data_IF_437847764689
#
_entry.id   IF_437847764689
#
_cell.length_a   1.000
_cell.length_b   1.000
_cell.length_c   1.000
_cell.angle_alpha   90.00
_cell.angle_beta   90.00
_cell.angle_gamma   90.00
#
_symmetry.space_group_name_H-M   'P 1'
#
loop_
_entity.id
_entity.type
_entity.pdbx_description
1 polymer ?
#
# COMPACT_ATOMS: atom_id res chain seq x y z
N UNK A 1 6.69 4.04 -7.86
CA UNK A 1 5.39 5.04 -8.00
C UNK A 1 4.70 4.92 -6.24
N UNK A 2 4.82 5.97 -6.03
CA UNK A 2 4.14 6.07 -4.44
C UNK A 2 2.12 5.34 -4.37
N UNK A 3 2.09 4.84 -2.91
CA UNK A 3 1.31 3.94 -2.83
C UNK A 3 -0.44 4.67 -3.00
N UNK A 4 -0.59 6.19 -2.80
CA UNK A 4 -1.65 6.85 -2.86
C UNK A 4 -2.26 7.38 -4.34
N UNK A 5 -0.95 7.46 -5.47
CA UNK A 5 -1.14 7.77 -6.44
C UNK A 5 -1.21 6.47 -7.40
N UNK A 6 -1.07 5.08 -6.84
CA UNK A 6 -1.29 4.00 -7.20
C UNK A 6 -2.86 3.63 -6.58
N UNK A 7 -3.01 3.74 -6.24
CA UNK A 7 -4.86 3.26 -5.32
C UNK A 7 -5.56 4.43 -5.78
N UNK A 8 -5.18 5.55 -6.10
CA UNK A 8 -6.19 6.59 -7.17
C UNK A 8 -6.18 6.44 -8.35
N UNK A 9 -4.81 5.52 -9.38
CA UNK A 9 -5.20 5.28 -10.96
C UNK A 9 -5.99 4.21 -10.68
N UNK A 10 -6.40 3.11 -9.63
CA UNK A 10 -6.74 1.96 -9.44
C UNK A 10 -8.30 1.89 -9.31
N UNK A 11 -8.56 2.85 -8.21
CA UNK A 11 -10.00 3.41 -8.30
C UNK A 11 -10.71 3.59 -9.58
N UNK A 12 -11.47 2.57 -10.17
CA UNK A 12 -12.21 3.06 -11.08
C UNK A 12 -13.60 2.96 -11.21
N UNK A 13 -14.33 2.74 -10.42
CA UNK A 13 -15.92 2.74 -9.97
C UNK A 13 -16.75 2.05 -11.41
N UNK A 14 -16.15 3.15 -12.53
CA UNK A 14 -17.18 2.62 -13.42
C UNK A 14 -16.79 1.39 -14.92
N UNK A 15 -15.50 1.08 -14.42
CA UNK A 15 -14.94 -0.45 -15.45
C UNK A 15 -16.37 -1.33 -15.70
N UNK A 16 -16.24 -2.03 -16.81
CA UNK A 16 -17.80 -2.67 -16.96
C UNK A 16 -17.22 -3.94 -16.19
N UNK A 17 -15.68 -4.30 -15.85
CA UNK A 17 -15.44 -5.59 -14.87
C UNK A 17 -15.37 -5.38 -13.35
N UNK A 18 -15.82 -4.42 -13.09
CA UNK A 18 -16.04 -3.80 -11.40
C UNK A 18 -14.96 -3.33 -11.38
N UNK A 19 -14.38 -2.61 -10.01
CA UNK A 19 -13.58 -1.69 -9.69
C UNK A 19 -12.61 -2.66 -9.04
N UNK A 20 -11.09 -2.16 -10.02
CA UNK A 20 -9.79 -2.82 -9.71
C UNK A 20 -9.77 -2.66 -8.01
N UNK A 21 -9.91 -1.67 -7.80
CA UNK A 21 -9.75 -1.42 -6.37
C UNK A 21 -10.43 -1.81 -5.21
N UNK A 22 -11.20 -2.16 -5.70
CA UNK A 22 -11.95 -3.93 -4.78
C UNK A 22 -11.36 -5.36 -4.54
N UNK A 23 -10.89 -5.64 -5.82
CA UNK A 23 -10.15 -7.09 -5.98
C UNK A 23 -8.30 -6.81 -5.73
N UNK A 24 -8.32 -5.24 -5.63
CA UNK A 24 -6.94 -4.86 -4.87
C UNK A 24 -7.10 -5.36 -3.09
N UNK A 25 -7.98 -4.28 -2.71
CA UNK A 25 -8.54 -4.72 -1.48
C UNK A 25 -8.72 -5.83 -1.16
N UNK A 26 -9.15 -6.67 -1.55
CA UNK A 26 -10.19 -8.41 -0.93
C UNK A 26 -8.56 -8.72 -1.13
N UNK A 27 -7.42 -8.72 -1.76
CA UNK A 27 -6.08 -9.69 -2.09
C UNK A 27 -5.46 -9.00 -1.13
N UNK A 28 -5.32 -7.55 -0.64
CA UNK A 28 -4.46 -7.05 0.56
C UNK A 28 -5.35 -7.65 2.12
N UNK A 29 -6.56 -8.08 1.98
CA UNK A 29 -7.21 -8.53 3.46
C UNK A 29 -7.85 -7.63 3.63
N UNK A 30 -8.75 -6.47 3.04
CA UNK A 30 -8.75 -5.49 3.21
C UNK A 30 -10.55 -5.40 2.95
N UNK A 31 -11.42 -4.50 3.61
CA UNK A 31 -12.52 -3.79 2.42
C UNK A 31 -12.37 -2.85 1.62
N UNK A 32 -12.59 -2.41 0.71
CA UNK A 32 -12.53 -0.77 -0.43
C UNK A 32 -12.76 0.25 0.56
N UNK A 33 -13.61 0.20 1.02
CA UNK A 33 -13.49 1.49 2.02
C UNK A 33 -12.58 1.85 2.92
N UNK A 34 -11.79 0.72 3.84
CA UNK A 34 -10.73 0.90 4.52
C UNK A 34 -9.50 0.77 3.49
N UNK A 35 -9.10 0.58 2.54
CA UNK A 35 -8.29 0.90 1.66
C UNK A 35 -8.84 2.79 1.13
N UNK A 36 -9.73 3.41 1.20
CA UNK A 36 -9.95 4.75 0.75
C UNK A 36 -10.23 5.62 1.86
N UNK A 37 -10.35 4.96 2.92
CA UNK A 37 -10.57 6.09 3.98
C UNK A 37 -9.15 5.82 5.16
N UNK A 38 -8.24 4.57 5.13
CA UNK A 38 -7.39 4.60 5.98
C UNK A 38 -6.03 4.00 5.02
N UNK A 39 -6.07 3.21 4.22
CA UNK A 39 -5.07 3.28 3.30
C UNK A 39 -4.25 4.71 3.23
N UNK A 40 -5.38 5.11 1.83
CA UNK A 40 -5.17 6.00 0.84
C UNK A 40 -4.12 7.59 1.50
N UNK A 41 -4.83 7.08 2.72
CA UNK A 41 -4.47 9.07 3.21
C UNK A 41 -3.89 8.22 4.44
N UNK A 42 -3.10 7.26 4.84
CA UNK A 42 -2.45 7.05 5.87
C UNK A 42 -3.03 7.51 7.39
N UNK A 43 -4.12 6.98 7.45
CA UNK A 43 -4.94 7.71 8.39
C UNK A 43 -4.71 6.58 10.05
N UNK A 44 -4.36 5.26 9.53
CA UNK A 44 -4.30 4.36 10.66
C UNK A 44 -2.90 3.99 10.74
N UNK A 45 -2.47 3.55 12.09
CA UNK A 45 -1.07 2.59 11.78
C UNK A 45 -1.06 0.87 11.54
N UNK A 46 -0.80 0.86 10.07
CA UNK A 46 -1.29 -0.55 9.64
C UNK A 46 -0.40 -1.19 10.36
N UNK A 47 -0.56 -3.01 10.19
CA UNK A 47 -0.40 -4.21 10.71
C UNK A 47 0.44 -4.31 9.73
N UNK A 48 2.20 -5.03 10.21
CA UNK A 48 2.77 -4.97 9.61
C UNK A 48 2.51 -6.15 8.11
N UNK A 49 1.47 -7.30 8.25
CA UNK A 49 0.90 -7.63 7.40
C UNK A 49 0.37 -7.32 6.21
N UNK A 50 -0.60 -6.72 6.42
CA UNK A 50 -0.99 -5.11 5.55
C UNK A 50 0.03 -4.36 4.84
N UNK A 51 1.17 -4.19 5.35
CA UNK A 51 2.30 -3.43 4.68
C UNK A 51 2.86 -3.71 3.69
N UNK A 52 3.35 -5.28 3.82
CA UNK A 52 3.66 -6.48 3.53
C UNK A 52 2.72 -6.55 2.24
N UNK A 53 1.28 -6.91 2.05
CA UNK A 53 0.57 -7.40 1.42
C UNK A 53 0.36 -6.34 0.39
N UNK A 54 0.22 -4.99 0.80
CA UNK A 54 0.16 -3.65 0.02
C UNK A 54 1.45 -3.59 -1.30
N UNK A 55 2.57 -4.01 -0.56
CA UNK A 55 3.28 -4.40 -1.75
C UNK A 55 3.52 -5.23 -2.60
N UNK A 56 3.34 -6.49 -2.10
CA UNK A 56 3.37 -7.68 -2.66
C UNK A 56 2.05 -8.07 -3.89
N UNK A 57 0.64 -7.38 -3.18
CA UNK A 57 -0.38 -7.85 -3.96
C UNK A 57 -0.77 -6.30 -5.44
N UNK A 58 0.30 -5.36 -5.42
CA UNK A 58 0.28 -4.92 -6.55
C UNK A 58 1.19 -4.77 -7.40
N UNK A 59 2.37 -6.11 -7.50
CA UNK A 59 2.82 -6.92 -8.54
C UNK A 59 4.05 -6.25 -9.15
N UNK A 60 4.39 -5.10 -7.99
CA UNK A 60 5.63 -4.64 -8.47
C UNK A 60 5.11 -3.41 -8.75
N UNK A 61 4.29 -2.56 -8.57
CA UNK A 61 3.73 -1.76 -8.94
C UNK A 61 3.70 -0.10 -7.73
N UNK A 62 4.15 -1.23 -6.53
CA UNK A 62 4.51 -0.57 -5.58
C UNK A 62 5.41 -1.65 -4.72
N UNK A 63 6.56 -0.53 -4.14
CA UNK A 63 7.61 -1.27 -3.98
C UNK A 63 6.79 -0.82 -1.90
N UNK A 64 7.73 -2.02 -1.06
CA UNK A 64 7.41 -2.04 0.15
C UNK A 64 7.91 -1.11 0.83
N UNK A 65 9.17 -0.37 0.24
CA UNK A 65 9.85 0.91 0.29
C UNK A 65 8.97 2.18 -0.11
N UNK A 66 8.09 2.59 -0.50
CA UNK A 66 7.34 3.06 -0.74
C UNK A 66 6.13 3.22 -0.47
N UNK A 67 5.85 1.79 0.40
CA UNK A 67 3.94 1.59 1.54
C UNK A 67 5.06 2.50 2.49
N UNK A 68 6.13 2.18 3.10
CA UNK A 68 6.84 2.57 4.39
C UNK A 68 6.56 4.09 4.47
N UNK A 69 7.09 4.99 3.29
CA UNK A 69 7.52 5.65 3.18
C UNK A 69 6.08 6.76 3.17
N UNK A 70 4.81 5.96 2.78
CA UNK A 70 3.27 6.43 2.31
C UNK A 70 3.20 6.60 4.13
N UNK A 71 3.37 5.54 5.19
CA UNK A 71 2.77 5.59 6.40
C UNK A 71 3.80 6.44 7.19
N UNK A 72 4.93 7.03 6.46
CA UNK A 72 5.87 8.45 7.18
C UNK A 72 6.86 7.54 7.78
N UNK A 73 7.02 6.62 7.23
CA UNK A 73 9.01 6.28 7.52
C UNK A 73 9.78 7.02 6.77
N UNK A 74 10.74 7.99 7.19
CA UNK A 74 11.52 8.81 6.44
C UNK A 74 12.30 8.27 5.73
N UNK A 75 12.76 8.44 4.17
CA UNK A 75 13.67 7.69 3.48
C UNK A 75 15.20 7.63 4.41
N UNK A 76 15.54 8.31 5.01
CA UNK A 76 17.14 8.07 6.04
C UNK A 76 17.05 7.08 6.73
N UNK A 77 15.43 6.26 7.46
CA UNK A 77 15.71 4.88 8.21
C UNK A 77 15.28 3.59 7.08
N UNK A 78 14.80 4.42 5.79
CA UNK A 78 14.81 2.96 4.92
C UNK A 78 15.91 2.45 4.13
N UNK A 79 17.01 3.16 4.38
CA UNK A 79 18.25 3.50 3.12
C UNK A 79 19.33 2.85 4.41
N UNK A 80 18.98 2.81 5.80
CA UNK A 80 20.17 2.60 6.72
C UNK A 80 20.20 1.06 6.59
N UNK A 81 21.72 0.63 6.54
CA UNK A 81 22.06 -0.46 6.54
C UNK A 81 21.87 -1.36 7.70
N UNK A 82 21.08 -2.26 7.22
CA UNK A 82 20.78 -3.11 8.89
C UNK A 82 22.32 -3.46 9.27
N UNK A 83 22.66 -2.71 10.68
CA UNK A 83 23.92 -3.54 11.77
C UNK A 83 24.19 -5.17 11.71
N UNK A 84 24.97 -5.41 10.81
CA UNK A 84 24.66 -6.90 10.87
C UNK A 84 25.63 -6.84 12.72
N UNK A 85 24.84 -8.04 13.11
CA UNK A 85 25.65 -7.73 14.87
C UNK A 85 26.01 -9.14 14.30
N UNK A 86 27.77 -9.06 14.33
CA UNK A 86 28.75 -10.08 14.22
C UNK A 86 28.07 -11.46 15.23
#
# INVERSE_FOLDING_TARGET
MKLADYIRNIDKPREPTGNPLEAYAQRCGVTIGYMKVHVLYARKEPRFRLLRALARESEGRVSLMEVLQHFGVPETELSRPVATAA
#
